data_IF_763391708000
#
_entry.id   IF_763391708000
#
_cell.length_a   1.000
_cell.length_b   1.000
_cell.length_c   1.000
_cell.angle_alpha   90.00
_cell.angle_beta   90.00
_cell.angle_gamma   90.00
#
_symmetry.space_group_name_H-M   'P 1'
#
loop_
_entity.id
_entity.type
_entity.pdbx_description
1 polymer ?
#
# COMPACT_ATOMS: atom_id res chain seq x y z
N UNK A 1 -13.76 2.46 -11.09
CA UNK A 1 -14.08 0.40 -10.68
C UNK A 1 -12.62 0.29 -11.38
N UNK A 2 -11.63 -0.71 -9.92
CA UNK A 2 -10.59 -1.14 -10.56
C UNK A 2 -10.30 -2.43 -10.47
N UNK A 3 -9.57 -3.16 -11.03
CA UNK A 3 -9.41 -4.41 -11.60
C UNK A 3 -8.11 -4.76 -10.79
N UNK A 4 -8.19 -5.81 -9.68
CA UNK A 4 -6.82 -6.12 -9.35
C UNK A 4 -5.93 -6.98 -10.44
N UNK A 5 -4.81 -6.71 -10.17
CA UNK A 5 -3.58 -7.88 -11.15
C UNK A 5 -3.82 -9.07 -10.54
N UNK A 6 -4.60 -9.81 -9.00
CA UNK A 6 -4.55 -10.82 -8.87
C UNK A 6 -5.51 -11.35 -9.07
N UNK A 7 -5.30 -12.53 -10.05
CA UNK A 7 -6.61 -13.40 -11.02
C UNK A 7 -7.98 -13.97 -9.38
N UNK A 8 -9.27 -13.92 -9.74
CA UNK A 8 -10.15 -13.80 -8.77
C UNK A 8 -10.32 -12.77 -7.81
N UNK A 9 -9.53 -11.86 -7.56
CA UNK A 9 -9.71 -10.98 -6.81
C UNK A 9 -11.08 -10.23 -6.81
N UNK A 10 -11.61 -9.49 -6.48
CA UNK A 10 -13.09 -8.95 -6.33
C UNK A 10 -12.75 -7.31 -6.91
N UNK A 11 -13.36 -7.35 -7.74
CA UNK A 11 -13.27 -5.64 -8.10
C UNK A 11 -13.21 -4.53 -7.32
N UNK A 12 -12.56 -3.34 -7.03
CA UNK A 12 -12.67 -2.28 -6.13
C UNK A 12 -13.26 -1.16 -6.26
N UNK A 13 -14.16 -0.39 -5.57
CA UNK A 13 -14.56 0.50 -6.09
C UNK A 13 -13.74 1.64 -5.44
N UNK A 14 -13.46 2.32 -5.80
CA UNK A 14 -12.85 3.91 -5.48
C UNK A 14 -13.60 4.98 -5.67
N UNK A 15 -14.01 5.83 -5.01
CA UNK A 15 -14.95 7.06 -5.16
C UNK A 15 -13.59 7.93 -5.28
N UNK A 16 -13.95 8.59 -5.97
CA UNK A 16 -13.26 10.48 -5.87
C UNK A 16 -14.44 11.29 -5.35
N UNK A 17 -13.66 11.55 -4.51
CA UNK A 17 -14.46 13.00 -3.85
C UNK A 17 -13.97 13.90 -4.30
N UNK A 18 -14.58 14.66 -4.32
CA UNK A 18 -14.88 16.31 -5.26
C UNK A 18 -15.00 17.12 -3.93
N UNK A 19 -13.88 18.38 -4.37
CA UNK A 19 -13.90 19.32 -3.23
C UNK A 19 -14.91 20.80 -3.47
N UNK A 20 -15.28 21.40 -2.80
CA UNK A 20 -15.88 22.43 -2.93
C UNK A 20 -16.06 23.53 -4.44
N UNK A 21 -14.79 23.56 -4.99
CA UNK A 21 -14.41 24.04 -6.72
C UNK A 21 -14.69 22.87 -7.38
N UNK A 22 -15.65 21.62 -7.16
CA UNK A 22 -15.37 20.75 -8.16
C UNK A 22 -14.44 19.93 -9.01
N UNK A 23 -13.09 19.67 -8.12
CA UNK A 23 -12.13 19.06 -8.40
C UNK A 23 -12.01 18.15 -7.37
N UNK A 24 -11.44 16.94 -7.60
CA UNK A 24 -11.28 15.83 -7.51
C UNK A 24 -9.89 14.85 -7.77
N UNK A 25 -9.54 13.77 -7.04
CA UNK A 25 -8.13 13.39 -7.84
C UNK A 25 -7.89 11.48 -7.08
N UNK A 26 -7.88 11.09 -7.44
CA UNK A 26 -7.48 9.93 -7.11
C UNK A 26 -5.74 8.85 -7.86
N UNK A 27 -4.90 8.83 -6.83
CA UNK A 27 -3.99 8.19 -7.56
C UNK A 27 -4.08 6.41 -7.39
N UNK A 28 -3.72 5.82 -8.37
CA UNK A 28 -3.97 4.27 -8.75
C UNK A 28 -2.81 3.83 -8.29
N UNK A 29 -2.34 2.68 -7.44
CA UNK A 29 -1.34 1.88 -7.55
C UNK A 29 -0.85 0.59 -8.20
N UNK A 30 -0.96 1.45 -9.95
CA UNK A 30 -0.93 0.49 -10.88
C UNK A 30 0.00 -1.06 -10.76
N UNK A 31 0.62 -0.92 -9.91
CA UNK A 31 1.50 -2.34 -9.34
C UNK A 31 0.50 -3.29 -8.57
N UNK A 32 -0.74 -3.14 -8.53
CA UNK A 32 -1.55 -3.84 -8.05
C UNK A 32 -2.81 -3.91 -8.76
N UNK A 33 -3.22 -3.10 -9.25
CA UNK A 33 -4.36 -3.23 -10.71
C UNK A 33 -4.15 -3.32 -11.69
N UNK A 34 -4.21 -3.75 -12.83
CA UNK A 34 -4.23 -4.27 -14.53
C UNK A 34 -5.49 -3.03 -15.21
N UNK A 35 -6.57 -2.36 -14.56
CA UNK A 35 -7.49 -2.02 -15.10
C UNK A 35 -7.92 -0.90 -14.44
N UNK A 36 -8.01 0.11 -14.92
CA UNK A 36 -9.32 1.14 -14.16
C UNK A 36 -10.59 1.72 -15.37
N UNK A 37 -11.88 1.97 -14.81
CA UNK A 37 -12.52 2.52 -15.83
C UNK A 37 -12.88 2.96 -14.67
N UNK A 38 -13.02 4.56 -15.22
CA UNK A 38 -14.03 5.93 -14.79
C UNK A 38 -15.35 5.76 -15.31
N UNK A 39 -15.97 5.85 -14.11
CA UNK A 39 -17.48 5.74 -14.68
C UNK A 39 -18.48 6.85 -13.62
N UNK A 40 -18.59 8.13 -14.71
CA UNK A 40 -19.33 9.34 -14.07
C UNK A 40 -20.64 9.58 -14.75
N UNK A 41 -21.36 9.95 -13.68
CA UNK A 41 -22.99 9.57 -13.55
C UNK A 41 -23.45 11.30 -13.29
N UNK A 42 -24.22 12.01 -13.98
CA UNK A 42 -24.58 13.48 -13.79
C UNK A 42 -26.23 12.76 -13.13
N UNK A 43 -26.07 12.74 -11.43
CA UNK A 43 -27.30 12.67 -10.37
C UNK A 43 -27.33 13.85 -9.72
N UNK A 44 -27.51 14.96 -10.62
CA UNK A 44 -28.29 16.25 -10.26
C UNK A 44 -29.61 16.00 -10.24
N UNK A 45 -30.56 16.42 -9.67
CA UNK A 45 -31.93 16.09 -10.11
C UNK A 45 -32.16 17.76 -10.50
N UNK A 46 -31.63 18.80 -10.43
CA UNK A 46 -31.58 20.34 -10.55
C UNK A 46 -30.34 21.27 -10.94
N UNK A 47 -30.20 21.86 -12.10
CA UNK A 47 -29.13 22.67 -12.22
C UNK A 47 -28.79 21.86 -14.02
N UNK A 48 -28.30 23.08 -14.66
CA UNK A 48 -27.75 22.73 -16.11
C UNK A 48 -26.60 21.86 -16.41
N UNK A 49 -26.25 21.47 -17.83
CA UNK A 49 -25.15 20.81 -17.50
C UNK A 49 -24.13 20.94 -17.64
N UNK A 50 -23.32 20.55 -16.80
CA UNK A 50 -21.99 21.12 -16.25
C UNK A 50 -20.89 20.23 -16.76
N UNK A 51 -20.06 21.22 -17.40
CA UNK A 51 -19.08 20.20 -18.27
C UNK A 51 -18.01 19.79 -17.46
N UNK A 52 -17.49 18.05 -17.19
CA UNK A 52 -16.72 17.43 -16.42
C UNK A 52 -15.29 17.44 -17.56
N UNK A 53 -14.33 17.26 -17.23
CA UNK A 53 -12.92 16.91 -17.80
C UNK A 53 -12.46 16.31 -17.06
N UNK A 54 -11.62 15.10 -17.33
CA UNK A 54 -10.79 14.21 -16.93
C UNK A 54 -9.10 14.55 -17.53
N UNK A 55 -8.17 14.12 -16.55
CA UNK A 55 -7.11 14.18 -17.35
C UNK A 55 -6.05 13.22 -16.57
N UNK A 56 -5.37 12.32 -16.91
CA UNK A 56 -4.64 11.13 -16.65
C UNK A 56 -3.67 11.45 -16.38
N UNK A 57 -2.40 11.46 -15.83
CA UNK A 57 -0.83 11.48 -15.28
C UNK A 57 -0.47 10.60 -15.13
N UNK A 58 0.79 9.82 -15.54
CA UNK A 58 1.96 8.87 -14.77
C UNK A 58 2.27 9.44 -13.96
N UNK A 59 2.60 8.63 -12.97
CA UNK A 59 2.85 9.13 -11.98
C UNK A 59 3.94 7.53 -11.64
N UNK A 60 5.60 7.61 -12.06
CA UNK A 60 6.02 6.23 -11.47
C UNK A 60 6.00 6.06 -10.03
N UNK A 61 6.22 4.88 -9.53
CA UNK A 61 6.15 4.25 -8.56
C UNK A 61 5.39 5.02 -7.19
N UNK A 62 3.96 5.68 -7.90
CA UNK A 62 2.80 5.58 -6.85
C UNK A 62 2.65 4.21 -6.28
N UNK A 63 2.28 4.76 -4.64
CA UNK A 63 2.11 5.84 -3.84
C UNK A 63 3.89 5.53 -3.43
N UNK A 64 4.82 4.85 -3.74
CA UNK A 64 6.25 4.80 -3.30
C UNK A 64 7.50 4.35 -3.70
N UNK A 65 8.26 4.66 -3.94
CA UNK A 65 9.42 3.88 -4.71
C UNK A 65 10.34 3.14 -3.14
N UNK A 66 9.97 2.32 -3.54
CA UNK A 66 10.72 1.14 -2.16
C UNK A 66 12.08 1.07 -2.40
N UNK A 67 12.95 1.47 -1.80
CA UNK A 67 14.74 1.09 -1.93
C UNK A 67 14.87 -0.28 -1.35
N UNK A 68 14.66 -0.78 0.04
CA UNK A 68 15.21 -1.74 0.25
C UNK A 68 13.83 -2.02 1.52
N UNK A 69 13.25 -3.44 1.42
CA UNK A 69 13.00 -4.40 2.53
C UNK A 69 13.06 -5.27 2.90
N UNK A 70 13.34 -5.63 4.03
CA UNK A 70 14.14 -6.71 5.17
C UNK A 70 13.68 -6.95 6.49
N UNK A 71 13.83 -8.15 6.39
CA UNK A 71 14.04 -9.18 8.04
C UNK A 71 15.18 -9.82 8.55
N UNK A 72 15.38 -9.49 9.44
CA UNK A 72 16.89 -9.83 10.16
C UNK A 72 16.57 -10.80 11.45
N UNK A 73 16.94 -11.62 12.02
CA UNK A 73 16.89 -12.33 13.20
C UNK A 73 17.50 -11.13 14.22
N UNK A 74 16.93 -10.59 15.17
CA UNK A 74 17.87 -9.78 16.39
C UNK A 74 16.95 -10.63 17.71
N UNK A 75 17.96 -11.67 18.04
CA UNK A 75 17.97 -12.75 19.10
C UNK A 75 16.60 -13.37 19.43
N UNK A 76 15.70 -12.85 20.30
CA UNK A 76 14.44 -13.96 20.05
C UNK A 76 13.57 -13.12 19.19
N UNK A 77 13.69 -11.84 18.73
CA UNK A 77 12.70 -11.28 17.86
C UNK A 77 12.88 -11.22 16.05
N UNK A 78 12.64 -10.84 15.06
CA UNK A 78 12.74 -10.54 14.16
C UNK A 78 12.46 -8.73 13.86
N UNK A 79 13.70 -8.31 13.58
CA UNK A 79 13.76 -6.92 12.97
C UNK A 79 13.31 -6.84 11.61
N UNK A 80 12.01 -6.30 11.26
CA UNK A 80 11.78 -5.68 10.41
C UNK A 80 12.14 -4.28 9.42
N UNK A 81 12.77 -4.13 8.00
CA UNK A 81 13.16 -2.64 8.16
C UNK A 81 12.95 -2.44 6.73
N UNK A 82 12.47 -1.17 5.90
CA UNK A 82 12.29 -0.60 5.00
C UNK A 82 12.96 0.44 4.54
N UNK A 83 13.24 0.67 3.38
CA UNK A 83 13.57 2.49 3.09
C UNK A 83 12.58 2.51 1.93
N UNK A 84 12.36 4.21 1.93
CA UNK A 84 11.67 4.39 0.92
C UNK A 84 12.44 5.85 -0.15
N UNK A 85 12.17 5.84 -0.97
CA UNK A 85 13.30 7.23 -1.43
C UNK A 85 11.78 7.79 -1.54
N UNK A 86 10.37 7.70 -1.98
CA UNK A 86 9.07 8.38 -2.07
C UNK A 86 7.83 7.93 -1.79
N UNK A 87 6.90 8.65 -1.36
CA UNK A 87 5.85 7.78 0.03
C UNK A 87 4.69 9.02 -0.87
N UNK A 88 4.74 9.82 -2.03
CA UNK A 88 3.80 10.08 -2.77
C UNK A 88 2.06 9.86 -2.87
N UNK A 89 1.44 10.49 -1.84
CA UNK A 89 0.14 9.72 -1.56
C UNK A 89 -0.46 8.88 -0.72
N UNK A 90 0.87 8.20 -0.06
CA UNK A 90 0.84 7.08 1.14
C UNK A 90 0.43 8.01 2.46
N UNK A 91 -0.13 7.21 2.80
CA UNK A 91 -1.13 7.18 4.08
C UNK A 91 -0.23 6.59 5.39
N UNK A 92 0.66 5.15 5.25
CA UNK A 92 0.95 4.17 5.56
C UNK A 92 1.34 3.18 5.83
N UNK A 93 2.10 2.19 6.14
CA UNK A 93 2.24 1.23 6.42
C UNK A 93 1.39 0.00 7.36
N UNK A 94 1.41 -1.27 6.54
CA UNK A 94 1.17 -2.04 7.44
C UNK A 94 1.72 -3.51 7.12
N UNK A 95 2.34 -4.06 8.24
CA UNK A 95 3.15 -5.61 8.29
C UNK A 95 2.36 -6.24 8.56
N UNK A 96 2.78 -7.39 7.63
CA UNK A 96 2.50 -8.47 8.09
C UNK A 96 3.09 -10.07 7.69
N UNK A 97 2.88 -11.04 8.82
CA UNK A 97 3.69 -12.09 8.64
C UNK A 97 2.69 -14.05 8.53
N UNK A 98 3.64 -14.27 7.98
CA UNK A 98 3.07 -15.72 7.88
C UNK A 98 3.79 -16.75 7.88
N UNK A 99 3.88 -18.01 8.39
CA UNK A 99 4.99 -19.18 8.59
C UNK A 99 4.76 -19.95 7.25
N UNK A 100 4.25 -19.98 6.60
CA UNK A 100 4.38 -20.08 4.81
C UNK A 100 4.86 -19.54 3.73
N UNK A 101 5.15 -19.51 2.80
CA UNK A 101 5.84 -18.84 1.63
C UNK A 101 4.45 -18.42 0.94
N UNK A 102 4.04 -17.16 0.57
CA UNK A 102 2.79 -16.58 -0.03
C UNK A 102 1.57 -17.36 0.64
N UNK A 103 1.58 -17.65 2.26
CA UNK A 103 0.77 -18.32 3.07
C UNK A 103 -0.65 -17.22 3.33
N UNK A 104 -1.41 -17.37 4.32
CA UNK A 104 -2.67 -16.49 4.49
C UNK A 104 -1.94 -15.60 5.48
N UNK A 105 -1.42 -14.43 5.37
CA UNK A 105 -0.73 -13.52 6.36
C UNK A 105 -1.57 -13.23 7.25
N UNK A 106 -1.13 -12.91 8.73
CA UNK A 106 -1.47 -11.67 9.52
C UNK A 106 -0.93 -10.84 9.74
N UNK A 107 -1.82 -9.31 10.12
CA UNK A 107 -1.29 -8.24 10.45
C UNK A 107 -0.26 -8.29 12.01
N UNK A 108 0.91 -7.28 11.99
CA UNK A 108 1.22 -8.03 13.30
C UNK A 108 1.08 -6.38 13.95
N UNK A 109 1.12 -5.54 12.78
CA UNK A 109 1.71 -4.20 13.92
C UNK A 109 0.36 -3.73 14.31
N UNK A 110 -0.37 -3.74 15.18
CA UNK A 110 -1.49 -3.08 15.53
C UNK A 110 -2.12 -1.80 15.34
N UNK A 111 -1.16 -0.75 14.92
CA UNK A 111 -1.32 0.60 14.73
C UNK A 111 -0.64 1.06 13.23
N UNK A 112 -1.30 1.63 12.16
CA UNK A 112 -1.01 1.53 10.94
C UNK A 112 0.71 2.71 11.06
N UNK A 113 1.90 2.11 10.64
CA UNK A 113 3.13 2.71 10.85
C UNK A 113 2.90 4.51 9.86
N UNK A 114 2.58 5.31 10.41
CA UNK A 114 2.31 6.51 9.25
C UNK A 114 3.38 6.74 8.29
N UNK A 115 2.99 7.17 6.95
CA UNK A 115 4.52 7.57 6.12
C UNK A 115 4.91 8.96 6.62
N UNK A 116 6.03 9.11 6.54
CA UNK A 116 6.77 10.57 7.05
C UNK A 116 6.46 11.43 5.50
N UNK A 117 6.15 11.39 4.79
CA UNK A 117 5.84 11.83 3.57
C UNK A 117 7.21 11.64 2.53
N UNK A 118 7.15 12.57 1.57
CA UNK A 118 8.26 13.12 0.74
C UNK A 118 9.19 14.52 1.30
N UNK A 119 9.97 14.00 1.43
CA UNK A 119 11.12 15.00 1.70
C UNK A 119 12.69 15.17 1.07
N UNK A 120 13.59 15.64 1.49
CA UNK A 120 14.92 15.85 0.33
C UNK A 120 15.50 14.42 0.28
N UNK A 121 15.49 13.12 1.39
CA UNK A 121 16.00 12.67 1.01
C UNK A 121 15.23 10.72 1.73
N UNK A 122 15.44 9.57 1.48
CA UNK A 122 14.67 8.65 2.11
C UNK A 122 14.37 8.49 2.93
N UNK A 123 13.77 8.02 3.09
CA UNK A 123 12.88 7.73 4.88
C UNK A 123 13.07 6.28 4.99
N UNK A 124 13.71 5.79 6.21
CA UNK A 124 13.90 4.40 6.97
C UNK A 124 13.39 4.43 8.24
N UNK A 125 11.87 2.92 7.83
CA UNK A 125 11.83 2.45 9.16
C UNK A 125 11.65 1.63 9.76
N UNK A 126 11.55 1.06 10.81
CA UNK A 126 11.41 -0.20 11.81
C UNK A 126 10.34 -0.88 12.00
N UNK A 127 9.92 -1.96 12.70
CA UNK A 127 9.31 -2.86 12.98
C UNK A 127 9.76 -3.76 13.81
N UNK A 128 9.66 -3.73 15.01
CA UNK A 128 10.18 -5.22 15.67
C UNK A 128 9.18 -6.35 16.03
N UNK A 129 9.28 -7.69 15.52
CA UNK A 129 8.45 -8.39 15.87
C UNK A 129 9.05 -9.32 16.74
N UNK A 130 8.31 -9.69 18.15
CA UNK A 130 8.71 -10.46 19.44
C UNK A 130 8.13 -11.34 19.71
N UNK A 131 6.94 -11.63 18.62
CA UNK A 131 6.03 -12.67 18.40
C UNK A 131 6.34 -14.26 17.81
N UNK A 132 7.83 -14.08 17.53
CA UNK A 132 8.48 -15.75 17.03
C UNK A 132 8.91 -16.41 17.97
N UNK A 133 8.93 -17.40 17.05
CA UNK A 133 9.99 -18.82 18.39
C UNK A 133 10.92 -19.18 17.41
N UNK A 134 12.38 -19.52 18.65
CA UNK A 134 13.90 -19.56 17.90
C UNK A 134 13.45 -21.17 16.74
N UNK A 135 14.15 -20.95 16.31
CA UNK A 135 14.32 -22.05 15.04
C UNK A 135 13.34 -21.65 13.84
N UNK A 136 12.02 -20.96 14.02
CA UNK A 136 10.57 -20.72 13.18
C UNK A 136 11.61 -20.08 11.91
N UNK A 137 10.57 -20.34 10.71
CA UNK A 137 10.95 -19.58 9.74
C UNK A 137 9.60 -18.93 9.39
N UNK A 138 9.78 -17.46 8.76
CA UNK A 138 8.63 -16.56 8.84
C UNK A 138 8.90 -15.76 7.64
N UNK A 139 7.73 -15.11 7.05
CA UNK A 139 7.52 -14.69 5.86
C UNK A 139 7.08 -13.70 6.07
N UNK A 140 7.49 -12.23 5.53
CA UNK A 140 6.92 -11.02 5.59
C UNK A 140 6.96 -9.91 4.47
N UNK A 141 5.28 -9.47 4.52
CA UNK A 141 4.84 -8.05 3.28
C UNK A 141 4.61 -6.71 4.03
N UNK A 142 5.05 -6.01 3.32
CA UNK A 142 4.62 -4.72 3.19
C UNK A 142 4.00 -4.60 2.59
N UNK A 143 2.92 -3.79 3.20
CA UNK A 143 2.03 -3.04 2.70
C UNK A 143 1.57 -1.92 3.01
N UNK A 144 2.10 -0.48 1.54
CA UNK A 144 1.86 0.57 1.76
C UNK A 144 0.07 0.95 1.71
N UNK A 145 -0.36 1.66 2.65
CA UNK A 145 -1.88 2.19 2.20
C UNK A 145 -1.90 3.42 1.69
N UNK A 146 -2.54 3.87 0.89
CA UNK A 146 -3.02 5.51 -0.16
C UNK A 146 -3.97 6.07 1.05
N UNK A 147 -3.82 7.08 0.56
CA UNK A 147 -4.91 8.66 1.37
C UNK A 147 -6.25 7.88 0.93
N UNK A 148 -6.63 7.42 -0.27
CA UNK A 148 -7.93 7.01 -0.58
C UNK A 148 -7.74 5.94 -0.63
N UNK A 149 -6.97 4.55 0.64
CA UNK A 149 -7.25 3.68 0.95
C UNK A 149 -7.14 2.11 0.19
N UNK A 150 -6.44 2.60 -1.12
CA UNK A 150 -5.93 1.52 -1.77
C UNK A 150 -4.72 1.26 -1.09
N UNK A 151 -4.31 -0.02 -1.46
CA UNK A 151 -3.20 -0.76 -1.38
C UNK A 151 -2.18 -1.08 -2.13
N UNK A 152 -0.88 -1.40 -1.97
CA UNK A 152 0.56 -1.89 -2.63
C UNK A 152 1.07 -2.56 -1.85
N UNK A 153 1.46 -4.09 -2.32
CA UNK A 153 2.35 -4.58 -1.69
C UNK A 153 3.97 -4.76 -2.13
N UNK A 154 4.61 -4.94 -1.52
CA UNK A 154 6.45 -4.99 -1.26
C UNK A 154 6.58 -7.06 -2.01
N UNK A 155 7.10 -7.33 -2.44
CA UNK A 155 7.70 -8.44 -2.95
C UNK A 155 7.99 -9.16 -1.14
N UNK A 156 7.80 -10.23 -1.54
CA UNK A 156 7.71 -10.37 0.53
C UNK A 156 9.17 -10.99 0.57
N UNK A 157 9.86 -11.01 1.73
CA UNK A 157 10.97 -11.66 2.20
C UNK A 157 10.63 -12.99 3.45
N UNK A 158 11.86 -13.31 3.33
CA UNK A 158 12.29 -14.61 4.34
C UNK A 158 12.91 -14.29 5.28
N UNK A 159 12.65 -14.84 6.68
CA UNK A 159 13.74 -14.99 7.48
C UNK A 159 13.77 -16.39 8.47
N UNK A 160 15.02 -16.65 8.62
CA UNK A 160 15.52 -17.98 9.36
C UNK A 160 15.54 -17.56 10.64
N UNK A 161 14.80 -18.12 11.74
CA UNK A 161 15.49 -17.59 13.49
C UNK A 161 17.07 -18.92 13.43
N UNK A 162 17.73 -18.67 14.02
CA UNK A 162 18.46 -19.31 15.05
C UNK A 162 17.91 -20.63 16.09
N UNK A 163 18.11 -21.70 16.17
CA UNK A 163 18.02 -22.54 17.31
C UNK A 163 18.25 -22.14 18.48
#
# INVERSE_FOLDING_TARGET
LLTPRKRGAALVRAPISVDSRGRGSIGIPWATFSEAILIVGNVARVGGDAPYSFVARSEPNFPFEIVSFDAEPSDEEVRVTWETRSESGLFGWIVYRSDRPSGVPHRINEFVVPAIGDGDGPVSYQYVDDGVTRGGTYFYSLVGVTQDGLTRQVPETRVDLPR
#
